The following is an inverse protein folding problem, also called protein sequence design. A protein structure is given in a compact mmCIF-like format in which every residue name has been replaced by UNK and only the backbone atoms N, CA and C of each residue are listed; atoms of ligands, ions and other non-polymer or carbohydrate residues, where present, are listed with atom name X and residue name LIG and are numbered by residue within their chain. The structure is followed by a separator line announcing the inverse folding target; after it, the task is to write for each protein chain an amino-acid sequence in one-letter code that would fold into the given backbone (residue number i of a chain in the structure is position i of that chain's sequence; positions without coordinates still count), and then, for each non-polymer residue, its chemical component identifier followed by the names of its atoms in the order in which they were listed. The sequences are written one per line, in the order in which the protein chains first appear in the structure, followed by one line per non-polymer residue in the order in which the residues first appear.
data_IF_962832471112
#
_entry.id   IF_962832471112
#
_cell.length_a   1.000
_cell.length_b   1.000
_cell.length_c   1.000
_cell.angle_alpha   90.00
_cell.angle_beta   90.00
_cell.angle_gamma   90.00
#
_symmetry.space_group_name_H-M   'P 1'
#
loop_
_entity.id
_entity.type
_entity.pdbx_description
1 polymer ?
#
# COMPACT_ATOMS: atom_id res chain seq x y z
N UNK A 1 49.85 -20.62 23.11
CA UNK A 1 48.58 -20.57 23.95
C UNK A 1 48.12 -19.55 22.57
N UNK A 2 47.46 -19.76 22.06
CA UNK A 2 46.95 -19.14 21.04
C UNK A 2 46.21 -19.23 19.64
N UNK A 3 45.70 -20.21 19.91
CA UNK A 3 44.83 -21.14 18.83
C UNK A 3 43.69 -21.21 18.73
N UNK A 4 42.58 -20.68 20.32
CA UNK A 4 41.13 -21.27 20.58
C UNK A 4 40.54 -19.91 20.75
N UNK A 5 40.68 -18.44 20.29
CA UNK A 5 39.75 -17.42 19.84
C UNK A 5 39.04 -17.22 18.82
N UNK A 6 40.21 -17.77 17.57
CA UNK A 6 39.81 -17.30 16.59
C UNK A 6 38.37 -18.10 15.99
N UNK A 7 37.72 -19.16 16.52
CA UNK A 7 36.98 -20.22 16.15
C UNK A 7 35.46 -19.85 17.26
N UNK A 8 35.66 -19.15 18.20
CA UNK A 8 34.40 -18.39 18.97
C UNK A 8 33.63 -17.05 17.98
N UNK A 9 34.86 -16.24 17.49
CA UNK A 9 34.51 -14.99 16.79
C UNK A 9 33.54 -15.54 15.50
N UNK A 10 34.03 -16.53 14.64
CA UNK A 10 33.72 -16.79 13.30
C UNK A 10 31.66 -17.41 14.02
N UNK A 11 31.68 -17.87 14.54
CA UNK A 11 30.18 -18.81 14.98
C UNK A 11 29.44 -17.62 15.49
N UNK A 12 29.84 -16.63 16.16
CA UNK A 12 29.10 -15.59 17.03
C UNK A 12 28.49 -14.18 15.81
N UNK A 13 29.25 -14.08 14.88
CA UNK A 13 28.92 -13.59 13.40
C UNK A 13 28.31 -13.90 12.32
N UNK A 14 28.00 -15.44 12.51
CA UNK A 14 27.43 -15.67 11.58
C UNK A 14 25.86 -16.46 11.77
N UNK A 15 25.43 -15.82 12.91
CA UNK A 15 23.99 -15.75 13.54
C UNK A 15 22.92 -15.04 13.20
N UNK A 16 23.30 -13.81 12.44
CA UNK A 16 21.90 -12.81 12.50
C UNK A 16 21.65 -12.38 10.88
N UNK A 17 22.35 -13.21 9.91
CA UNK A 17 21.78 -12.57 8.96
C UNK A 17 20.80 -13.92 8.93
N UNK A 18 19.42 -13.96 9.34
CA UNK A 18 18.04 -14.06 8.95
C UNK A 18 17.87 -13.43 7.57
N UNK A 19 17.75 -14.13 6.75
CA UNK A 19 16.90 -13.64 5.20
C UNK A 19 15.40 -13.69 5.39
N UNK A 20 15.08 -12.49 5.93
CA UNK A 20 13.61 -12.48 6.21
C UNK A 20 13.26 -12.50 5.09
N UNK A 21 12.19 -13.65 5.00
CA UNK A 21 11.17 -14.42 3.49
C UNK A 21 9.75 -13.28 3.66
N UNK A 22 9.60 -12.33 3.13
CA UNK A 22 8.40 -11.44 2.93
C UNK A 22 7.59 -12.15 2.03
N UNK A 23 6.32 -12.44 2.34
CA UNK A 23 5.30 -12.53 1.43
C UNK A 23 4.85 -11.64 0.36
N UNK A 24 4.22 -11.69 -0.91
CA UNK A 24 3.87 -11.10 -2.18
C UNK A 24 3.12 -10.14 -1.73
N UNK A 25 3.42 -9.21 -0.50
CA UNK A 25 2.61 -8.18 -0.28
C UNK A 25 3.46 -7.67 0.71
N UNK A 26 4.70 -8.01 1.11
CA UNK A 26 6.10 -7.62 1.87
C UNK A 26 5.77 -7.22 3.15
N UNK A 27 5.06 -8.54 3.73
CA UNK A 27 4.94 -9.23 5.19
C UNK A 27 5.79 -10.27 5.95
N UNK A 28 6.25 -9.97 6.45
CA UNK A 28 7.09 -10.91 7.25
C UNK A 28 6.52 -12.51 7.57
N UNK A 29 7.38 -13.33 6.87
CA UNK A 29 6.83 -14.96 6.97
C UNK A 29 7.41 -15.31 8.32
N UNK A 30 6.62 -15.48 9.34
CA UNK A 30 7.44 -16.09 10.35
C UNK A 30 7.68 -17.54 10.40
N UNK A 31 7.01 -18.27 9.33
CA UNK A 31 7.24 -19.58 9.33
C UNK A 31 7.92 -20.02 7.75
N UNK A 32 8.57 -21.16 7.39
CA UNK A 32 8.85 -21.55 6.24
C UNK A 32 7.32 -22.02 5.57
N UNK A 33 6.80 -21.35 4.43
CA UNK A 33 5.84 -21.70 3.79
C UNK A 33 5.72 -22.87 2.96
N UNK A 34 4.69 -23.77 3.16
CA UNK A 34 4.59 -25.33 2.88
C UNK A 34 5.50 -25.22 1.68
N UNK A 35 6.09 -26.33 1.40
CA UNK A 35 7.46 -26.23 0.56
C UNK A 35 6.05 -26.61 -1.17
N UNK A 36 5.23 -27.62 -0.75
CA UNK A 36 4.08 -27.61 -1.75
C UNK A 36 3.42 -26.75 -1.60
N UNK A 37 3.78 -25.52 -2.64
CA UNK A 37 2.71 -24.50 -3.48
C UNK A 37 1.99 -25.75 -4.00
N UNK A 38 0.71 -26.02 -3.32
CA UNK A 38 -0.60 -26.65 -3.65
C UNK A 38 -1.08 -26.27 -4.88
N UNK A 39 -1.63 -27.31 -6.02
CA UNK A 39 -2.44 -26.85 -6.89
C UNK A 39 -2.77 -25.54 -7.74
N UNK A 40 -3.77 -25.14 -6.24
CA UNK A 40 -4.36 -24.11 -6.00
C UNK A 40 -3.47 -22.77 -6.07
N UNK A 41 -2.66 -22.48 -5.87
CA UNK A 41 -1.62 -21.73 -6.43
C UNK A 41 -1.64 -21.05 -7.34
N UNK A 42 -0.91 -22.17 -8.64
CA UNK A 42 -0.94 -22.16 -9.87
C UNK A 42 -2.40 -22.06 -10.45
N UNK A 43 -3.47 -22.14 -10.12
CA UNK A 43 -4.65 -21.74 -10.83
C UNK A 43 -4.90 -20.46 -10.35
N UNK A 44 -4.66 -20.10 -8.83
CA UNK A 44 -4.95 -18.25 -8.89
C UNK A 44 -3.89 -17.92 -9.98
N UNK A 45 -2.62 -18.14 -9.81
CA UNK A 45 -1.53 -17.42 -11.02
C UNK A 45 -2.12 -17.43 -12.25
N UNK A 46 -2.72 -18.58 -12.38
CA UNK A 46 -3.65 -18.58 -13.59
C UNK A 46 -4.35 -17.53 -14.15
N UNK A 47 -5.65 -17.71 -12.71
CA UNK A 47 -6.20 -16.84 -12.67
C UNK A 47 -6.16 -15.40 -12.77
N UNK A 48 -5.34 -15.20 -12.21
CA UNK A 48 -4.71 -13.59 -12.09
C UNK A 48 -4.43 -12.96 -13.23
N UNK A 49 -3.76 -13.81 -14.26
CA UNK A 49 -3.05 -13.50 -15.41
C UNK A 49 -4.34 -13.68 -16.56
N UNK A 50 -5.21 -14.63 -15.95
CA UNK A 50 -6.58 -14.30 -17.26
C UNK A 50 -7.32 -13.16 -16.86
N UNK A 51 -7.00 -12.81 -15.68
CA UNK A 51 -7.89 -11.37 -15.44
C UNK A 51 -7.30 -10.41 -15.55
N UNK A 52 -6.24 -10.43 -15.81
CA UNK A 52 -5.33 -9.00 -15.93
C UNK A 52 -5.36 -8.59 -17.49
N UNK A 53 -5.56 -9.15 -18.65
CA UNK A 53 -6.28 -9.09 -19.87
C UNK A 53 -7.24 -8.27 -20.22
N UNK A 54 -8.53 -9.19 -19.07
CA UNK A 54 -9.51 -8.30 -19.34
C UNK A 54 -9.76 -6.76 -18.62
N UNK A 55 -8.75 -7.21 -17.35
CA UNK A 55 -8.72 -5.37 -16.84
C UNK A 55 -8.07 -4.49 -17.72
N UNK A 56 -7.09 -5.29 -18.47
CA UNK A 56 -6.12 -4.39 -19.69
C UNK A 56 -7.61 -3.67 -20.33
N UNK A 57 -8.14 -4.76 -21.29
CA UNK A 57 -9.60 -4.07 -21.73
C UNK A 57 -10.17 -2.51 -20.84
N UNK A 58 -10.54 -3.40 -19.87
CA UNK A 58 -11.84 -2.35 -19.16
C UNK A 58 -10.88 -1.06 -18.74
N UNK A 59 -9.34 -1.15 -18.73
CA UNK A 59 -8.25 -0.14 -18.15
C UNK A 59 -8.23 0.83 -19.51
N UNK A 60 -8.47 0.38 -20.67
CA UNK A 60 -8.18 1.19 -22.13
C UNK A 60 -9.67 2.07 -22.51
N UNK A 61 -10.59 1.22 -21.87
CA UNK A 61 -11.85 1.83 -22.46
C UNK A 61 -12.88 2.11 -20.97
N UNK A 62 -12.26 2.41 -20.12
CA UNK A 62 -12.77 2.86 -18.80
C UNK A 62 -14.08 3.53 -19.03
N UNK A 63 -14.43 4.57 -19.50
CA UNK A 63 -15.53 5.16 -19.53
C UNK A 63 -16.85 4.92 -20.10
N UNK A 64 -16.63 3.38 -21.27
CA UNK A 64 -17.73 2.59 -21.36
C UNK A 64 -18.28 1.74 -20.33
N UNK A 65 -16.82 1.21 -19.60
CA UNK A 65 -17.12 0.32 -19.03
C UNK A 65 -18.09 0.88 -17.04
N UNK A 66 -17.65 2.14 -16.77
CA UNK A 66 -18.09 2.78 -15.95
C UNK A 66 -19.60 3.58 -16.30
N UNK A 67 -19.19 3.69 -17.35
CA UNK A 67 -21.27 4.03 -18.17
C UNK A 67 -21.62 3.61 -18.45
N UNK A 68 -22.03 2.77 -19.59
CA UNK A 68 -22.88 1.54 -20.48
C UNK A 68 -22.48 0.13 -19.50
N UNK A 69 -21.53 -0.37 -19.22
CA UNK A 69 -21.24 -1.49 -18.94
C UNK A 69 -20.70 -2.05 -16.97
N UNK A 70 -21.95 -0.70 -16.45
CA UNK A 70 -21.37 -1.17 -14.84
C UNK A 70 -21.73 -2.32 -14.55
N UNK A 71 -22.29 -3.36 -14.64
CA UNK A 71 -23.20 -4.69 -14.49
C UNK A 71 -21.44 -5.79 -14.48
N UNK A 72 -20.74 -5.36 -15.20
CA UNK A 72 -19.47 -6.12 -15.90
C UNK A 72 -18.21 -5.70 -14.95
N UNK A 73 -18.26 -4.18 -14.81
CA UNK A 73 -17.56 -3.56 -14.04
C UNK A 73 -17.59 -3.97 -12.86
N UNK A 74 -18.74 -3.62 -11.99
CA UNK A 74 -18.67 -4.50 -10.30
C UNK A 74 -18.86 -6.06 -10.56
N UNK A 75 -19.15 -6.24 -11.33
CA UNK A 75 -18.41 -8.32 -11.17
C UNK A 75 -17.12 -8.32 -11.20
N UNK A 76 -16.88 -7.81 -12.07
CA UNK A 76 -14.98 -7.84 -12.18
C UNK A 76 -14.02 -7.58 -10.90
N UNK A 77 -14.83 -6.50 -10.12
CA UNK A 77 -14.59 -5.66 -9.06
C UNK A 77 -14.31 -6.87 -7.81
N UNK A 78 -15.64 -7.31 -7.67
CA UNK A 78 -15.74 -8.25 -6.73
C UNK A 78 -15.38 -9.71 -6.90
N UNK A 79 -14.83 -10.22 -8.11
CA UNK A 79 -13.70 -11.14 -8.42
C UNK A 79 -12.29 -10.66 -7.96
N UNK A 80 -11.94 -9.71 -7.71
CA UNK A 80 -10.68 -9.37 -7.08
C UNK A 80 -10.08 -8.06 -8.61
N UNK A 81 -9.69 -7.16 -8.27
CA UNK A 81 -8.37 -6.57 -9.13
C UNK A 81 -7.04 -7.05 -8.88
N UNK A 82 -6.81 -7.48 -10.24
CA UNK A 82 -5.24 -7.89 -10.33
C UNK A 82 -4.05 -6.58 -9.44
N UNK A 83 -3.23 -7.53 -9.18
CA UNK A 83 -2.16 -6.71 -8.43
C UNK A 83 -1.67 -5.54 -9.22
N UNK A 84 -1.36 -5.66 -10.34
CA UNK A 84 -0.81 -4.55 -11.57
C UNK A 84 -1.77 -3.19 -11.79
N UNK A 85 -3.25 -3.44 -11.32
CA UNK A 85 -4.67 -3.08 -12.03
C UNK A 85 -4.63 -2.08 -10.67
N UNK A 86 -4.46 -3.05 -9.08
CA UNK A 86 -5.18 -1.99 -8.23
C UNK A 86 -5.27 -0.53 -8.12
N UNK A 87 -3.95 0.00 -8.41
CA UNK A 87 -3.55 1.44 -8.22
C UNK A 87 -4.73 2.12 -9.20
N UNK A 88 -4.45 1.74 -10.19
CA UNK A 88 -5.11 2.47 -11.69
C UNK A 88 -6.33 2.80 -11.58
N UNK A 89 -6.99 1.13 -11.40
CA UNK A 89 -8.50 0.88 -11.17
C UNK A 89 -9.00 2.01 -9.95
N UNK A 90 -8.32 1.39 -8.87
CA UNK A 90 -9.43 2.26 -7.52
C UNK A 90 -9.12 3.59 -7.57
N UNK A 91 -8.19 4.82 -8.21
CA UNK A 91 -8.03 5.44 -8.53
C UNK A 91 -9.20 6.69 -9.57
N UNK A 92 -9.55 5.46 -10.84
CA UNK A 92 -10.84 5.85 -11.56
C UNK A 92 -12.06 5.47 -10.96
N UNK A 93 -12.13 4.35 -9.96
CA UNK A 93 -12.91 4.12 -9.39
C UNK A 93 -13.68 5.18 -8.25
N UNK A 94 -12.83 5.52 -7.63
CA UNK A 94 -13.34 6.89 -6.46
C UNK A 94 -12.83 8.01 -7.05
N UNK A 95 -13.02 8.20 -8.64
CA UNK A 95 -13.04 9.64 -9.60
C UNK A 95 -11.87 10.81 -8.49
N UNK A 96 -10.66 10.09 -8.40
CA UNK A 96 -9.73 10.78 -7.76
C UNK A 96 -9.20 11.75 -8.32
N UNK A 97 -9.19 11.76 -9.80
CA UNK A 97 -9.06 13.22 -10.13
C UNK A 97 -10.19 14.40 -10.39
N UNK A 98 -11.59 14.15 -10.39
CA UNK A 98 -12.76 14.95 -9.57
C UNK A 98 -12.50 15.69 -8.79
N UNK A 99 -11.40 14.59 -7.22
CA UNK A 99 -11.40 15.17 -6.24
C UNK A 99 -9.53 15.74 -6.20
N UNK A 100 -9.53 15.65 -7.33
CA UNK A 100 -7.90 16.35 -7.41
C UNK A 100 -7.96 18.29 -7.92
N UNK A 101 -9.12 17.68 -8.72
CA UNK A 101 -9.68 18.88 -9.34
C UNK A 101 -10.29 20.32 -8.37
N UNK A 102 -11.67 19.17 -7.15
CA UNK A 102 -11.76 20.00 -6.07
C UNK A 102 -11.27 20.77 -5.51
N UNK A 103 -9.92 20.35 -5.11
CA UNK A 103 -9.26 20.68 -4.08
C UNK A 103 -8.00 21.64 -4.56
N UNK A 104 -7.79 21.63 -6.01
CA UNK A 104 -7.16 23.05 -6.32
C UNK A 104 -8.25 23.93 -6.88
N UNK A 105 -8.86 23.67 -7.34
CA UNK A 105 -10.39 24.74 -7.12
C UNK A 105 -10.69 25.70 -6.02
N UNK A 106 -10.26 25.06 -4.34
CA UNK A 106 -10.68 24.96 -3.46
C UNK A 106 -9.36 25.99 -2.51
N UNK A 107 -7.96 25.81 -2.98
CA UNK A 107 -6.97 26.48 -2.43
C UNK A 107 -5.53 26.87 -3.16
N UNK A 108 -5.92 26.28 -4.59
CA UNK A 108 -4.42 26.10 -5.51
C UNK A 108 -3.76 25.15 -5.72
N UNK A 109 -2.80 24.69 -6.52
CA UNK A 109 -2.24 23.60 -6.32
C UNK A 109 -1.74 23.42 -5.55
N UNK A 110 -0.90 24.41 -4.90
CA UNK A 110 -0.27 24.00 -2.92
C UNK A 110 -1.23 23.54 -1.97
N UNK A 111 -2.69 23.50 -2.20
CA UNK A 111 -3.60 23.53 -1.23
C UNK A 111 -3.10 22.26 0.12
N UNK A 112 -2.73 21.37 -1.04
CA UNK A 112 -1.89 20.01 0.22
C UNK A 112 -0.97 20.49 0.74
N UNK A 113 0.08 21.11 0.54
CA UNK A 113 1.41 22.12 1.22
C UNK A 113 0.60 22.66 2.43
N UNK A 114 -0.54 23.53 1.98
CA UNK A 114 -1.06 24.51 2.67
C UNK A 114 -2.18 24.02 4.14
N UNK A 115 -2.20 22.19 3.55
CA UNK A 115 -3.36 21.62 4.34
C UNK A 115 -2.16 21.03 5.61
N UNK A 116 -0.61 21.12 5.69
CA UNK A 116 0.28 19.96 6.02
C UNK A 116 1.16 21.70 7.16
N UNK A 117 0.86 22.60 6.43
CA UNK A 117 1.23 24.03 7.60
C UNK A 117 0.09 23.64 8.67
N UNK A 118 -1.10 23.40 8.62
CA UNK A 118 -2.04 23.37 9.89
C UNK A 118 -1.82 22.54 10.72
N UNK A 119 -2.14 22.69 11.85
CA UNK A 119 -1.94 21.58 12.95
C UNK A 119 -3.40 21.24 13.48
N UNK A 120 -3.31 20.36 13.52
CA UNK A 120 -4.58 19.09 14.91
C UNK A 120 -3.64 18.44 15.46
N UNK A 121 -3.32 19.23 16.62
CA UNK A 121 -2.75 18.51 17.68
C UNK A 121 -3.08 17.42 18.52
N UNK A 122 -4.39 17.18 18.90
CA UNK A 122 -5.42 16.17 18.67
C UNK A 122 -5.54 14.82 17.73
N UNK A 123 -5.94 15.01 16.98
CA UNK A 123 -5.24 14.11 15.64
C UNK A 123 -4.02 13.65 15.31
N UNK A 124 -3.17 14.62 15.65
CA UNK A 124 -1.52 14.56 15.30
C UNK A 124 -1.33 13.36 16.47
N UNK A 125 -1.59 13.50 18.06
CA UNK A 125 -1.23 12.80 18.86
C UNK A 125 -1.72 11.11 18.72
N UNK A 126 -3.11 10.94 17.72
CA UNK A 126 -3.27 9.83 17.76
C UNK A 126 -3.02 9.00 16.42
N UNK A 127 -2.57 9.79 15.42
CA UNK A 127 -2.14 9.22 14.42
C UNK A 127 -0.34 9.21 14.71
N UNK A 128 0.41 9.50 15.01
CA UNK A 128 1.60 8.94 15.75
C UNK A 128 1.49 7.99 16.57
N UNK A 129 0.56 7.29 17.39
CA UNK A 129 0.69 6.44 18.14
C UNK A 129 -0.33 5.15 16.52
N UNK A 130 -1.14 5.65 16.18
CA UNK A 130 -1.68 4.39 15.45
C UNK A 130 -0.28 3.95 14.13
N UNK A 131 0.57 5.16 13.74
CA UNK A 131 1.50 4.83 13.04
C UNK A 131 2.68 3.26 13.50
N UNK A 132 2.73 4.09 14.89
CA UNK A 132 3.65 3.12 15.46
C UNK A 132 3.35 1.25 15.44
N UNK A 133 2.28 1.65 15.96
CA UNK A 133 1.66 -0.05 15.46
C UNK A 133 1.13 -0.31 14.55
N UNK A 134 1.08 0.34 13.23
CA UNK A 134 0.74 -0.12 11.72
C UNK A 134 1.84 -0.97 11.27
N UNK A 135 1.98 -1.82 11.26
CA UNK A 135 2.86 -2.94 10.26
C UNK A 135 4.37 -2.85 10.70
N UNK A 136 4.48 -3.14 11.92
CA UNK A 136 6.19 -2.61 12.36
C UNK A 136 6.94 -3.89 11.77
N UNK A 137 6.68 -5.39 11.17
CA UNK A 137 7.23 -6.62 10.20
C UNK A 137 7.34 -6.05 8.77
N UNK A 138 6.24 -4.93 8.34
CA UNK A 138 6.49 -5.16 7.13
C UNK A 138 7.64 -4.39 6.42
N UNK A 139 8.67 -5.35 5.13
CA UNK A 139 9.65 -4.70 4.48
C UNK A 139 10.04 -3.24 4.08
N UNK A 140 8.76 -2.31 3.62
CA UNK A 140 9.08 -1.13 3.19
C UNK A 140 8.67 -0.24 4.36
N UNK A 141 8.01 -0.65 5.71
CA UNK A 141 7.69 0.18 6.62
C UNK A 141 8.94 0.28 7.96
N UNK A 142 9.59 -0.14 8.12
CA UNK A 142 10.71 -0.68 8.85
C UNK A 142 11.78 1.08 8.69
N UNK A 143 11.68 1.09 7.40
CA UNK A 143 12.62 2.08 7.09
C UNK A 143 12.23 3.83 7.36
N UNK A 144 10.68 3.71 8.02
CA UNK A 144 10.21 4.79 8.56
C UNK A 144 9.88 5.91 7.40
N UNK A 145 10.59 5.97 5.98
CA UNK A 145 9.45 6.54 4.77
C UNK A 145 8.80 6.33 4.36
N UNK A 146 7.84 5.37 4.26
CA UNK A 146 6.23 5.34 4.21
C UNK A 146 5.63 5.34 5.32
N UNK A 147 6.14 5.22 6.29
CA UNK A 147 5.24 5.75 7.98
C UNK A 147 5.47 7.72 7.69
N UNK A 148 6.43 8.08 7.81
CA UNK A 148 6.42 9.66 7.17
C UNK A 148 5.05 10.01 6.39
N UNK A 149 5.57 9.32 5.04
CA UNK A 149 4.36 9.83 3.81
C UNK A 149 2.83 9.27 4.45
N UNK A 150 3.02 8.25 4.71
CA UNK A 150 1.46 7.99 5.64
C UNK A 150 0.64 8.94 6.77
N UNK A 151 1.51 9.08 7.58
CA UNK A 151 1.77 10.58 8.69
C UNK A 151 0.97 11.57 7.73
N UNK A 152 2.09 12.55 6.96
CA UNK A 152 1.51 12.83 6.15
C UNK A 152 0.24 13.33 5.39
N UNK A 153 -0.11 11.84 4.91
CA UNK A 153 -1.66 12.23 4.32
C UNK A 153 -2.84 12.12 5.08
N UNK A 154 -2.32 11.39 6.56
CA UNK A 154 -3.41 11.32 7.64
C UNK A 154 -3.61 12.34 8.45
N UNK A 155 -2.43 13.40 8.82
CA UNK A 155 -3.03 15.04 9.67
C UNK A 155 -3.28 15.85 8.11
N UNK A 156 -2.83 15.89 6.98
CA UNK A 156 -3.63 16.72 5.95
C UNK A 156 -5.50 16.52 5.86
N UNK A 157 -5.78 15.38 5.79
CA UNK A 157 -7.11 14.99 6.03
C UNK A 157 -7.85 15.58 7.54
N UNK A 158 -6.90 15.14 8.36
CA UNK A 158 -7.65 15.63 9.64
C UNK A 158 -7.41 16.92 9.68
N UNK A 159 -7.14 18.18 8.90
CA UNK A 159 -7.31 19.05 8.71
C UNK A 159 -8.38 19.39 7.59
N UNK A 160 -8.32 18.98 6.82
CA UNK A 160 -9.40 19.22 5.31
C UNK A 160 -10.72 18.47 5.76
N UNK A 161 -10.70 17.49 6.35
CA UNK A 161 -12.06 17.40 6.92
C UNK A 161 -12.50 17.43 8.43
N UNK A 162 -12.32 18.63 9.15
CA UNK A 162 -12.32 18.87 10.80
C UNK A 162 -13.55 18.00 11.49
N UNK A 163 -14.95 17.98 10.27
CA UNK A 163 -15.56 17.35 11.12
C UNK A 163 -16.22 16.41 11.54
N UNK A 164 -15.18 14.90 10.80
CA UNK A 164 -14.58 13.59 10.92
C UNK A 164 -13.22 13.78 11.80
N UNK A 165 -12.49 14.59 11.43
CA UNK A 165 -11.03 14.81 11.76
C UNK A 165 -10.09 13.56 11.26
N UNK A 166 -9.30 12.98 12.69
CA UNK A 166 -8.95 11.62 12.18
C UNK A 166 -9.70 10.64 13.40
N UNK A 167 -10.02 9.74 13.04
CA UNK A 167 -10.73 8.80 14.11
C UNK A 167 -9.48 7.25 14.28
N UNK A 168 -9.46 6.61 15.20
CA UNK A 168 -8.62 5.77 15.34
C UNK A 168 -8.81 4.79 14.50
N UNK A 169 -7.63 4.32 13.88
CA UNK A 169 -7.32 2.53 13.08
C UNK A 169 -7.36 3.23 11.32
N UNK A 170 -8.19 4.72 11.27
CA UNK A 170 -7.80 4.71 9.72
C UNK A 170 -6.54 5.02 9.30
N UNK A 171 -5.09 4.79 10.06
CA UNK A 171 -4.06 4.47 9.57
C UNK A 171 -3.96 3.17 8.83
N UNK A 172 -4.29 2.09 9.14
CA UNK A 172 -5.16 0.95 8.47
C UNK A 172 -5.91 1.16 7.18
N UNK A 173 -6.83 1.33 7.23
CA UNK A 173 -7.48 1.44 5.74
C UNK A 173 -6.62 2.45 4.80
N UNK A 174 -6.06 3.82 5.42
CA UNK A 174 -5.07 4.69 4.35
C UNK A 174 -4.09 3.80 3.92
N UNK A 175 -3.55 2.80 4.99
CA UNK A 175 -2.61 2.20 4.37
C UNK A 175 -2.56 1.11 3.80
N UNK A 176 -3.74 0.54 3.37
CA UNK A 176 -4.40 -1.04 2.38
C UNK A 176 -4.42 0.32 0.84
N UNK A 177 -4.74 1.50 0.96
CA UNK A 177 -4.78 2.18 0.19
C UNK A 177 -3.46 2.80 -0.87
N UNK A 178 -2.07 3.00 0.34
CA UNK A 178 -1.16 3.00 -0.54
C UNK A 178 -0.54 2.53 -0.94
N UNK A 179 -0.22 1.11 -0.27
CA UNK A 179 0.13 -0.10 -0.74
C UNK A 179 -0.28 -0.42 -2.36
N UNK A 180 -1.41 -0.36 -2.31
CA UNK A 180 -2.17 -0.48 -4.01
C UNK A 180 -1.54 0.35 -4.69
N UNK A 181 -1.26 1.86 -4.09
CA UNK A 181 -0.50 3.00 -5.25
C UNK A 181 0.99 2.42 -5.83
N UNK A 182 1.76 2.14 -4.73
CA UNK A 182 3.16 1.45 -5.06
C UNK A 182 3.63 1.31 -6.10
N UNK A 183 2.92 0.31 -5.84
CA UNK A 183 3.46 -1.10 -7.13
C UNK A 183 3.75 -0.17 -8.86
N UNK A 184 3.44 1.28 -9.06
CA UNK A 184 3.50 1.77 -9.86
C UNK A 184 5.09 2.35 -10.11
N UNK A 185 6.06 2.69 -9.49
CA UNK A 185 7.42 3.24 -9.17
C UNK A 185 8.32 2.43 -9.13
N UNK A 186 8.27 1.10 -8.90
CA UNK A 186 8.77 -0.06 -9.45
C UNK A 186 9.02 -0.60 -10.14
N UNK A 187 8.10 -0.75 -11.39
CA UNK A 187 7.99 -1.43 -12.70
C UNK A 187 8.36 0.09 -13.77
N UNK A 188 8.43 1.07 -13.59
CA UNK A 188 8.74 2.09 -14.69
C UNK A 188 10.17 2.16 -14.56
N UNK A 189 11.41 1.64 -14.31
CA UNK A 189 12.43 2.05 -14.74
C UNK A 189 13.40 0.19 -15.34
N UNK A 190 12.62 -0.56 -15.57
CA UNK A 190 12.98 -1.69 -16.54
C UNK A 190 12.34 -1.67 -17.73
#
# INVERSE_FOLDING_TARGET
MSKDNSKKETKEEETQEKLFQYDRYGFLLEKELPQDRTKDELKSVKNEVNNADKWNEMMNNWEKFATKKKNILKKRIRKGIPGPFRGKAWFKITESDSLREKMKKKGGEDFYQKLLEKQNEKANMVIERDIDRTFPKHEHYREGSEQKRLSRVLRAWSVYNETVGYCQGMAFSALHSFFLWKKKMHFGHL
#
